data_IF_440361753176
#
_entry.id   IF_440361753176
#
_cell.length_a   1.000
_cell.length_b   1.000
_cell.length_c   1.000
_cell.angle_alpha   90.00
_cell.angle_beta   90.00
_cell.angle_gamma   90.00
#
_symmetry.space_group_name_H-M   'P 1'
#
loop_
_entity.id
_entity.type
_entity.pdbx_description
1 polymer ?
#
# COMPACT_ATOMS: atom_id res chain seq x y z
N UNK A 1 27.97 1.73 12.37
CA UNK A 1 27.43 0.13 11.23
C UNK A 1 26.13 0.58 10.95
N UNK A 2 25.56 1.37 9.93
CA UNK A 2 23.90 1.04 9.35
C UNK A 2 23.94 -0.53 9.41
N UNK A 3 22.39 -0.53 10.41
CA UNK A 3 22.08 -2.02 10.28
C UNK A 3 21.22 -2.06 9.38
N UNK A 4 20.95 -3.51 8.61
CA UNK A 4 20.02 -3.69 7.35
C UNK A 4 18.99 -3.37 7.86
N UNK A 5 18.65 -2.72 9.58
CA UNK A 5 17.20 -2.26 9.59
C UNK A 5 16.49 -0.89 8.59
N UNK A 6 17.84 -0.14 8.04
CA UNK A 6 17.96 1.21 7.41
C UNK A 6 17.54 1.01 5.91
N UNK A 7 18.03 -0.26 5.50
CA UNK A 7 18.35 0.21 4.03
C UNK A 7 16.75 -0.96 3.13
N UNK A 8 16.11 -1.81 4.61
CA UNK A 8 15.84 -3.20 3.72
C UNK A 8 14.15 -3.09 4.79
N UNK A 9 13.67 -2.46 5.84
CA UNK A 9 12.47 -2.05 6.31
C UNK A 9 11.31 -1.53 5.39
N UNK A 10 10.46 -2.52 5.47
CA UNK A 10 8.72 -2.02 5.10
C UNK A 10 8.68 -0.09 5.63
N UNK A 11 8.89 0.21 5.28
CA UNK A 11 8.05 2.20 5.88
C UNK A 11 6.53 1.49 5.42
N UNK A 12 6.29 1.06 7.17
CA UNK A 12 4.86 1.07 7.38
C UNK A 12 3.94 2.61 7.52
N UNK A 13 4.15 3.72 7.28
CA UNK A 13 3.89 4.81 7.46
C UNK A 13 3.53 4.99 5.50
N UNK A 14 5.15 4.94 5.36
CA UNK A 14 4.94 5.47 3.70
C UNK A 14 3.90 4.27 2.62
N UNK A 15 3.89 3.32 3.06
CA UNK A 15 2.88 2.35 2.61
C UNK A 15 1.62 2.61 2.68
N UNK A 16 1.09 2.85 4.32
CA UNK A 16 -0.16 3.52 4.55
C UNK A 16 -0.68 4.92 3.82
N UNK A 17 -0.06 5.71 3.83
CA UNK A 17 -0.10 7.03 3.31
C UNK A 17 -0.64 7.00 1.63
N UNK A 18 0.15 6.02 0.79
CA UNK A 18 0.43 5.66 -0.58
C UNK A 18 -1.02 4.65 -0.61
N UNK A 19 -0.89 3.89 0.03
CA UNK A 19 -2.27 3.10 0.25
C UNK A 19 -3.77 4.22 -0.21
N UNK A 20 -3.67 5.25 0.87
CA UNK A 20 -4.71 6.09 1.18
C UNK A 20 -5.03 6.96 -0.38
N UNK A 21 -3.89 7.60 -0.44
CA UNK A 21 -3.55 8.35 -1.72
C UNK A 21 -3.79 7.77 -2.95
N UNK A 22 -3.80 6.67 -3.48
CA UNK A 22 -3.95 5.94 -4.45
C UNK A 22 -5.98 6.05 -4.88
N UNK A 23 -6.06 5.15 -3.17
CA UNK A 23 -7.36 5.67 -3.55
C UNK A 23 -8.06 6.75 -3.59
N UNK A 24 -7.70 7.79 -2.95
CA UNK A 24 -8.46 8.93 -3.36
C UNK A 24 -8.28 9.51 -4.63
N UNK A 25 -6.74 9.05 -5.35
CA UNK A 25 -7.03 9.65 -6.61
C UNK A 25 -8.21 8.68 -7.43
N UNK A 26 -8.21 7.63 -7.46
CA UNK A 26 -9.55 6.51 -7.88
C UNK A 26 -10.79 7.13 -7.47
N UNK A 27 -11.04 7.67 -6.59
CA UNK A 27 -12.10 8.14 -6.32
C UNK A 27 -12.82 6.91 -5.63
N UNK A 28 -12.31 5.82 -5.08
CA UNK A 28 -13.16 5.04 -4.10
C UNK A 28 -12.71 5.22 -3.15
N UNK A 29 -14.37 4.94 -2.22
CA UNK A 29 -14.17 4.48 -0.67
C UNK A 29 -13.95 3.61 -0.42
N UNK A 30 -13.11 3.17 1.33
CA UNK A 30 -12.93 2.19 1.85
C UNK A 30 -13.31 1.15 1.84
N UNK A 31 -14.50 0.67 1.77
CA UNK A 31 -15.49 0.09 1.84
C UNK A 31 -15.37 -0.64 0.09
N UNK A 32 -15.41 -0.26 -0.93
CA UNK A 32 -15.14 -0.06 -1.80
C UNK A 32 -13.61 -0.71 -2.49
N UNK A 33 -12.57 -0.33 -2.05
CA UNK A 33 -11.20 -1.19 -1.80
C UNK A 33 -11.10 -2.14 -1.45
N UNK A 34 -11.99 -2.35 0.26
CA UNK A 34 -12.59 -3.74 0.70
C UNK A 34 -12.70 -4.68 -0.48
N UNK A 35 -13.46 -4.64 -1.03
CA UNK A 35 -14.56 -5.19 -2.04
C UNK A 35 -13.26 -5.57 -2.84
N UNK A 36 -13.25 -4.79 -3.49
CA UNK A 36 -11.89 -4.91 -4.81
C UNK A 36 -10.47 -5.91 -3.82
N UNK A 37 -10.48 -5.74 -2.44
CA UNK A 37 -9.05 -6.99 -2.06
C UNK A 37 -9.58 -8.19 -1.39
N UNK A 38 -11.05 -8.26 -1.07
CA UNK A 38 -11.79 -9.07 -0.66
C UNK A 38 -11.40 -9.32 0.65
N UNK A 39 -11.62 -8.15 1.30
CA UNK A 39 -11.29 -7.32 3.34
C UNK A 39 -12.49 -6.37 3.37
N UNK A 40 -12.32 -6.47 4.73
CA UNK A 40 -13.52 -5.49 5.02
C UNK A 40 -12.93 -4.10 5.38
N UNK A 41 -13.76 -2.81 4.93
CA UNK A 41 -13.03 -1.84 5.28
C UNK A 41 -12.72 -1.53 6.67
N UNK A 42 -13.21 -2.30 7.51
CA UNK A 42 -12.18 -1.78 8.59
C UNK A 42 -10.33 -2.05 8.39
N UNK A 43 -10.38 -3.60 7.76
CA UNK A 43 -8.83 -3.29 7.50
C UNK A 43 -8.29 -2.63 6.35
N UNK A 44 -9.13 -1.86 5.71
CA UNK A 44 -8.62 -0.74 4.49
C UNK A 44 -8.49 0.39 5.85
N UNK A 45 -9.53 1.08 6.85
CA UNK A 45 -9.05 1.50 7.51
C UNK A 45 -7.74 1.42 8.49
N UNK A 46 -7.29 0.28 8.99
CA UNK A 46 -6.44 0.05 9.75
C UNK A 46 -5.01 0.38 8.81
N UNK A 47 -5.25 -0.54 7.21
CA UNK A 47 -4.36 -0.21 6.62
C UNK A 47 -3.60 1.39 6.45
N UNK A 48 -4.56 2.15 6.02
CA UNK A 48 -4.41 3.50 6.06
C UNK A 48 -3.67 4.61 7.37
N UNK A 49 -4.12 3.77 8.17
CA UNK A 49 -3.65 4.33 9.67
C UNK A 49 -2.00 3.57 9.92
N UNK A 50 -1.68 3.08 9.30
CA UNK A 50 0.02 2.47 9.55
C UNK A 50 -0.14 0.98 10.28
N UNK A 51 -1.62 0.45 10.88
CA UNK A 51 -1.80 -0.49 12.19
C UNK A 51 -1.47 -1.52 11.74
N UNK A 52 -1.99 -1.84 10.58
CA UNK A 52 -1.39 -3.21 9.81
C UNK A 52 -0.77 -2.96 8.92
N UNK A 53 -0.51 -4.04 7.83
CA UNK A 53 -0.28 -4.67 6.71
C UNK A 53 -0.87 -5.41 5.65
N UNK A 54 -0.34 -5.83 4.67
CA UNK A 54 -1.55 -6.24 3.83
C UNK A 54 -0.61 -7.53 3.62
N UNK A 55 -1.15 -8.77 2.95
CA UNK A 55 -0.52 -10.19 2.62
C UNK A 55 0.29 -9.76 1.24
N UNK A 56 1.42 -10.93 0.90
CA UNK A 56 1.66 -10.76 -0.35
C UNK A 56 0.95 -10.54 -1.89
N UNK A 57 -0.06 -10.92 -1.87
CA UNK A 57 -1.22 -11.52 -2.82
C UNK A 57 -1.90 -10.35 -2.99
N UNK A 58 -2.11 -9.42 -2.11
CA UNK A 58 -3.13 -8.11 -1.46
C UNK A 58 -2.11 -7.18 -2.38
N UNK A 59 -1.12 -6.87 -1.72
CA UNK A 59 0.14 -5.94 -2.28
C UNK A 59 0.06 -6.68 -3.90
N UNK A 60 0.22 -7.30 -4.48
CA UNK A 60 0.40 -6.84 -5.93
C UNK A 60 -1.07 -6.77 -6.32
N UNK A 61 -2.24 -7.37 -5.85
CA UNK A 61 -3.40 -6.82 -6.28
C UNK A 61 -3.63 -4.75 -6.41
N UNK A 62 -3.38 -4.80 -5.47
CA UNK A 62 -3.08 -3.20 -5.19
C UNK A 62 -2.19 -2.29 -6.17
N UNK A 63 -0.88 -2.98 -6.22
CA UNK A 63 -0.08 -2.90 -7.43
C UNK A 63 -0.74 -2.61 -9.16
N UNK A 64 -1.68 -3.64 -8.96
CA UNK A 64 -1.89 -4.15 -10.28
C UNK A 64 -3.53 -2.98 -10.35
N UNK A 65 -4.41 -2.55 -9.51
CA UNK A 65 -5.50 -2.08 -9.67
C UNK A 65 -5.25 0.15 -9.47
N UNK A 66 -4.12 -0.34 -8.84
CA UNK A 66 -3.25 1.75 -9.26
C UNK A 66 -2.87 1.74 -9.96
N UNK A 67 -2.38 0.98 -11.08
CA UNK A 67 -1.30 0.79 -12.18
C UNK A 67 0.37 1.42 -11.70
N UNK A 68 0.64 0.57 -10.21
CA UNK A 68 1.80 1.17 -9.73
C UNK A 68 3.04 -0.26 -9.35
N UNK A 69 4.40 0.20 -9.33
CA UNK A 69 4.92 -0.81 -8.97
C UNK A 69 4.96 -1.07 -7.56
N UNK A 70 5.31 -2.19 -6.64
CA UNK A 70 5.30 -2.85 -5.71
C UNK A 70 6.43 -2.12 -4.64
N UNK A 71 7.27 -1.58 -5.86
CA UNK A 71 8.52 -1.25 -5.25
C UNK A 71 8.20 0.65 -4.60
N UNK A 72 7.43 1.16 -5.36
CA UNK A 72 6.91 2.27 -4.80
C UNK A 72 5.50 1.90 -3.94
N UNK A 73 4.85 1.29 -3.27
CA UNK A 73 3.98 0.86 -2.26
C UNK A 73 4.83 0.68 -0.79
N UNK A 74 6.19 -0.34 -1.17
CA UNK A 74 7.06 -0.43 -0.32
C UNK A 74 7.86 0.51 0.15
N UNK A 75 7.75 1.77 -0.31
CA UNK A 75 8.97 2.80 0.06
C UNK A 75 10.14 3.12 -0.52
N UNK A 76 10.79 1.74 -1.65
CA UNK A 76 11.76 1.49 -1.94
C UNK A 76 12.54 2.71 -3.43
N UNK A 77 11.37 3.49 -3.67
CA UNK A 77 11.35 4.63 -5.01
C UNK A 77 10.19 5.42 -4.94
N UNK A 78 9.88 6.43 -5.02
CA UNK A 78 9.14 7.61 -5.46
C UNK A 78 8.74 7.58 -6.70
N UNK A 79 9.35 6.96 -7.75
CA UNK A 79 8.75 6.57 -8.92
C UNK A 79 7.74 5.42 -8.93
N UNK A 80 6.44 5.94 -9.11
CA UNK A 80 5.22 5.13 -9.16
C UNK A 80 5.10 3.95 -10.40
N UNK A 81 6.09 4.23 -11.70
CA UNK A 81 5.81 3.62 -12.65
C UNK A 81 6.19 1.96 -12.56
N UNK A 82 5.76 0.81 -13.29
CA UNK A 82 5.63 0.12 -13.23
C UNK A 82 7.15 -0.50 -14.67
N UNK A 83 7.88 -1.18 -14.13
CA UNK A 83 8.84 -1.26 -14.70
C UNK A 83 8.81 -1.92 -16.38
#
# INVERSE_FOLDING_TARGET
MLTIKGLFYLNRELFAQRIKELRLKKNITQSELGTLLSVTKTQISDIEKGKTTTSLEKLSIIADCFDVSTDYLLGRTDDPRRY
#
